data_IF_850119314073
#
_entry.id   IF_850119314073
#
_cell.length_a   1.000
_cell.length_b   1.000
_cell.length_c   1.000
_cell.angle_alpha   90.00
_cell.angle_beta   90.00
_cell.angle_gamma   90.00
#
_symmetry.space_group_name_H-M   'P 1'
#
loop_
_entity.id
_entity.type
_entity.pdbx_description
1 polymer ?
#
# COMPACT_ATOMS: atom_id res chain seq x y z
N UNK A 1 16.28 12.74 -12.69
CA UNK A 1 15.79 11.43 -12.12
C UNK A 1 14.71 10.53 -12.35
N UNK A 2 14.99 9.08 -12.77
CA UNK A 2 14.01 8.43 -13.77
C UNK A 2 12.54 8.76 -12.95
N UNK A 3 11.46 8.33 -12.91
CA UNK A 3 10.06 8.50 -12.80
C UNK A 3 9.25 7.52 -13.05
N UNK A 4 8.11 7.50 -12.30
CA UNK A 4 7.33 6.51 -12.26
C UNK A 4 5.60 6.63 -11.99
N UNK A 5 4.66 6.94 -13.18
CA UNK A 5 3.43 7.31 -12.34
C UNK A 5 2.48 6.50 -12.79
N UNK A 6 1.55 6.07 -11.73
CA UNK A 6 0.41 4.92 -11.87
C UNK A 6 -1.04 5.63 -11.94
N UNK A 7 -1.54 5.26 -12.66
CA UNK A 7 -2.88 5.61 -13.16
C UNK A 7 -3.97 4.08 -12.93
N UNK A 8 -4.93 4.68 -12.20
CA UNK A 8 -5.85 3.71 -11.79
C UNK A 8 -7.21 3.65 -12.71
N UNK A 9 -7.60 2.76 -13.00
CA UNK A 9 -8.99 2.57 -13.90
C UNK A 9 -9.81 1.32 -13.55
N UNK A 10 -10.66 1.32 -13.08
CA UNK A 10 -11.45 -0.23 -12.43
C UNK A 10 -10.97 -0.91 -11.87
N UNK A 11 -9.59 -0.82 -10.68
CA UNK A 11 -9.09 -1.66 -9.58
C UNK A 11 -7.26 -1.90 -11.04
N UNK A 12 -8.10 -1.54 -11.96
CA UNK A 12 -6.45 -1.62 -12.77
C UNK A 12 -5.54 -0.39 -12.81
N UNK A 13 -4.18 -0.67 -12.04
CA UNK A 13 -3.22 -0.15 -11.86
C UNK A 13 -2.27 0.19 -12.86
N UNK A 14 -2.17 0.90 -13.97
CA UNK A 14 -1.30 1.34 -14.93
C UNK A 14 0.17 1.84 -14.56
N UNK A 15 0.95 1.48 -14.32
CA UNK A 15 1.78 2.28 -13.97
C UNK A 15 3.09 2.61 -15.61
N UNK A 16 3.64 3.73 -15.54
CA UNK A 16 4.30 3.90 -16.52
C UNK A 16 5.75 4.36 -15.90
N UNK A 17 6.88 3.86 -16.72
CA UNK A 17 7.96 4.12 -16.26
C UNK A 17 8.80 5.69 -17.19
N UNK A 18 9.11 6.07 -17.05
CA UNK A 18 9.72 7.13 -18.03
C UNK A 18 11.16 6.90 -18.77
N UNK A 19 11.98 5.50 -18.20
CA UNK A 19 12.81 4.78 -19.09
C UNK A 19 12.75 3.37 -18.72
N UNK A 20 13.48 2.62 -19.35
CA UNK A 20 13.13 1.05 -19.11
C UNK A 20 13.74 0.36 -17.38
N UNK A 21 13.07 0.26 -16.72
CA UNK A 21 13.21 -0.20 -15.38
C UNK A 21 14.23 -1.98 -15.34
N UNK A 22 15.36 -2.15 -14.22
CA UNK A 22 15.63 -3.56 -14.67
C UNK A 22 15.43 -4.17 -13.71
N UNK A 23 14.40 -3.69 -12.65
CA UNK A 23 13.80 -4.77 -11.94
C UNK A 23 12.10 -4.08 -11.48
N UNK A 24 11.73 -4.74 -11.13
CA UNK A 24 9.82 -4.30 -10.81
C UNK A 24 9.48 -5.13 -9.98
N UNK A 25 9.19 -5.36 -8.34
CA UNK A 25 8.63 -5.15 -7.86
C UNK A 25 7.49 -4.55 -7.22
N UNK A 26 6.49 -5.76 -7.04
CA UNK A 26 4.90 -5.41 -6.66
C UNK A 26 5.08 -5.66 -5.06
N UNK A 27 4.85 -4.69 -3.81
CA UNK A 27 4.66 -4.62 -2.68
C UNK A 27 3.42 -4.85 -2.12
N UNK A 28 2.88 -5.93 -1.44
CA UNK A 28 1.63 -5.83 -1.00
C UNK A 28 1.36 -6.40 0.63
N UNK A 29 0.35 -5.73 1.60
CA UNK A 29 0.33 -5.98 2.74
C UNK A 29 -0.63 -5.95 2.89
N UNK A 30 -1.50 -7.29 3.44
CA UNK A 30 -2.97 -6.90 3.73
C UNK A 30 -3.03 -7.17 5.40
N UNK A 31 -4.35 -6.17 6.02
CA UNK A 31 -4.40 -5.91 7.43
C UNK A 31 -6.35 -6.29 7.39
N UNK A 32 -6.28 -7.33 8.12
CA UNK A 32 -7.86 -8.07 8.11
C UNK A 32 -8.39 -7.03 8.99
N UNK A 33 -7.80 -6.28 10.25
CA UNK A 33 -8.49 -5.69 10.85
C UNK A 33 -8.56 -4.38 10.97
N UNK A 34 -7.91 -3.91 10.41
CA UNK A 34 -7.73 -1.91 10.24
C UNK A 34 -6.78 -1.73 9.42
N UNK A 35 -7.29 -0.22 8.63
CA UNK A 35 -6.34 0.57 7.52
C UNK A 35 -5.57 0.72 7.90
N UNK A 36 -5.07 0.14 8.23
CA UNK A 36 -3.37 0.45 9.35
C UNK A 36 -2.19 -0.16 8.78
N UNK A 37 -1.04 0.03 7.88
CA UNK A 37 0.04 -0.46 7.45
C UNK A 37 1.35 -0.53 8.20
N UNK A 38 1.48 0.04 9.52
CA UNK A 38 2.44 0.45 10.10
C UNK A 38 3.07 -0.90 10.41
N UNK A 39 4.56 -1.20 10.16
CA UNK A 39 5.17 -2.05 10.98
C UNK A 39 5.08 -2.19 12.46
N UNK A 40 5.22 -1.01 12.91
CA UNK A 40 4.94 -1.49 14.93
C UNK A 40 3.86 -2.63 14.91
N UNK A 41 3.02 -2.69 13.99
CA UNK A 41 1.72 -3.04 14.04
C UNK A 41 1.39 -4.17 13.53
N UNK A 42 2.60 -4.97 13.51
CA UNK A 42 2.87 -6.43 13.18
C UNK A 42 2.87 -6.12 11.66
N UNK A 43 2.53 -5.66 10.66
CA UNK A 43 1.70 -5.62 9.16
C UNK A 43 3.76 -5.61 8.67
N UNK A 44 3.29 -6.50 7.38
CA UNK A 44 5.08 -6.76 6.42
C UNK A 44 4.68 -6.72 5.09
N UNK A 45 4.82 -5.81 4.51
CA UNK A 45 4.90 -5.98 3.30
C UNK A 45 5.63 -7.35 2.32
N UNK A 46 5.03 -7.94 1.72
CA UNK A 46 5.77 -9.13 0.44
C UNK A 46 6.17 -8.47 -0.78
N UNK A 47 7.31 -8.93 -0.88
CA UNK A 47 7.73 -8.86 -2.64
C UNK A 47 7.16 -9.29 -3.47
N UNK A 48 7.05 -9.08 -4.81
CA UNK A 48 6.40 -10.30 -6.00
C UNK A 48 7.37 -9.69 -7.20
N UNK A 49 7.93 -9.90 -7.68
CA UNK A 49 8.74 -10.00 -8.86
C UNK A 49 7.76 -9.36 -10.41
N UNK A 50 8.00 -8.84 -10.78
CA UNK A 50 7.19 -8.77 -12.29
C UNK A 50 8.07 -8.60 -13.30
N UNK A 51 7.22 -9.44 -14.01
CA UNK A 51 8.75 -9.28 -15.50
C UNK A 51 8.33 -7.95 -15.69
N UNK A 52 9.50 -7.56 -16.32
CA UNK A 52 9.75 -6.11 -17.22
C UNK A 52 9.03 -6.20 -18.47
N UNK A 53 8.44 -5.18 -18.78
CA UNK A 53 7.11 -5.02 -19.57
C UNK A 53 8.52 -4.53 -21.20
N UNK A 54 8.31 -5.10 -22.14
CA UNK A 54 9.07 -4.23 -22.96
C UNK A 54 8.59 -2.34 -23.28
N UNK A 55 7.72 -2.50 -23.22
CA UNK A 55 6.56 -0.69 -23.44
C UNK A 55 6.78 0.15 -22.31
N UNK A 56 7.80 -0.34 -21.35
CA UNK A 56 8.15 0.27 -20.21
C UNK A 56 7.02 0.93 -19.19
N UNK A 57 6.24 0.14 -19.61
CA UNK A 57 4.56 0.00 -18.22
C UNK A 57 3.94 -1.26 -17.99
N UNK A 58 4.03 -1.35 -17.07
CA UNK A 58 2.66 -2.43 -16.34
C UNK A 58 1.81 -2.19 -16.34
N UNK A 59 1.02 -3.47 -16.35
CA UNK A 59 -0.43 -3.21 -15.73
C UNK A 59 -0.84 -4.25 -14.41
N UNK A 60 -0.85 -3.97 -12.91
CA UNK A 60 -0.96 -4.54 -12.49
C UNK A 60 -2.74 -4.65 -11.84
N UNK A 61 -3.62 -6.19 -11.51
CA UNK A 61 -4.71 -6.02 -10.70
C UNK A 61 -4.43 -5.36 -9.15
N UNK A 62 -5.27 -4.64 -8.88
CA UNK A 62 -5.38 -4.26 -7.26
C UNK A 62 -6.48 -5.13 -6.45
N UNK A 63 -6.28 -6.08 -5.57
CA UNK A 63 -7.25 -6.87 -5.29
C UNK A 63 -7.66 -6.37 -4.32
N UNK A 64 -9.11 -6.42 -3.82
CA UNK A 64 -10.01 -6.50 -3.01
C UNK A 64 -10.18 -7.26 -1.98
N UNK A 65 -9.91 -7.41 -0.82
CA UNK A 65 -9.70 -8.34 0.11
C UNK A 65 -11.32 -8.57 0.76
N UNK A 66 -11.66 -9.66 1.14
CA UNK A 66 -13.13 -10.18 1.66
C UNK A 66 -13.48 -9.35 2.96
N UNK A 67 -12.45 -9.42 3.66
CA UNK A 67 -12.27 -8.35 5.18
C UNK A 67 -11.02 -7.85 4.84
N UNK A 68 -11.11 -6.61 5.64
CA UNK A 68 -10.04 -5.68 5.40
C UNK A 68 -9.78 -4.89 4.77
N UNK A 69 -8.59 -4.28 4.79
CA UNK A 69 -7.63 -3.79 3.32
C UNK A 69 -6.59 -4.39 3.33
N UNK A 70 -6.23 -4.42 1.93
CA UNK A 70 -4.56 -4.44 1.48
C UNK A 70 -4.40 -3.17 1.12
N UNK A 71 -2.76 -3.53 0.89
CA UNK A 71 -1.53 -2.31 0.43
C UNK A 71 -0.91 -2.29 -0.10
N UNK A 72 -0.83 -1.93 -1.24
CA UNK A 72 0.02 -1.91 -2.92
C UNK A 72 0.63 -1.21 -3.16
N UNK A 73 2.21 -1.06 -3.49
CA UNK A 73 2.70 -0.38 -4.38
C UNK A 73 3.88 -1.07 -5.08
N UNK A 74 3.88 0.09 -6.05
CA UNK A 74 5.19 -0.51 -6.65
C UNK A 74 6.99 0.12 -6.70
N UNK A 75 7.75 -0.43 -6.32
CA UNK A 75 9.22 -0.48 -6.65
C UNK A 75 9.66 -0.57 -7.67
N UNK A 76 10.69 0.40 -8.65
CA UNK A 76 10.97 0.25 -9.99
C UNK A 76 12.65 0.23 -9.66
N UNK A 77 13.51 -0.52 -9.98
CA UNK A 77 14.98 -0.33 -10.13
C UNK A 77 15.48 -0.20 -11.02
N UNK A 78 16.35 1.14 -11.49
CA UNK A 78 16.79 1.33 -13.18
C UNK A 78 18.37 1.35 -13.36
N UNK A 79 19.22 0.93 -14.27
CA UNK A 79 20.10 0.79 -14.90
C UNK A 79 21.56 1.59 -14.06
N UNK A 80 20.73 3.10 -13.98
CA UNK A 80 22.31 3.64 -12.53
C UNK A 80 21.98 3.42 -11.32
N UNK A 81 21.08 2.22 -10.72
CA UNK A 81 20.70 1.93 -9.47
C UNK A 81 19.84 2.71 -8.85
N UNK A 82 19.41 3.82 -9.88
CA UNK A 82 18.25 4.47 -9.12
C UNK A 82 17.16 3.38 -8.29
N UNK A 83 16.15 3.77 -7.39
CA UNK A 83 14.78 3.34 -6.83
C UNK A 83 13.90 4.25 -7.07
N UNK A 84 12.54 3.75 -7.67
CA UNK A 84 11.85 4.58 -7.59
C UNK A 84 10.16 3.75 -7.08
N UNK A 85 9.39 4.79 -6.25
CA UNK A 85 8.59 4.19 -5.99
C UNK A 85 7.08 4.65 -6.23
N UNK A 86 5.90 3.78 -6.04
CA UNK A 86 4.56 4.78 -6.29
C UNK A 86 3.80 5.28 -5.12
N UNK A 87 3.03 5.50 -5.11
CA UNK A 87 2.13 6.32 -4.09
C UNK A 87 1.30 4.66 -3.77
N UNK A 88 1.45 4.81 -2.31
CA UNK A 88 0.32 3.23 -1.68
C UNK A 88 -0.70 3.41 -1.84
N UNK A 89 -1.52 2.38 -2.92
CA UNK A 89 -2.59 2.30 -2.70
C UNK A 89 -3.54 1.53 -1.98
N UNK A 90 -4.47 1.34 -1.56
CA UNK A 90 -5.55 0.92 -0.44
C UNK A 90 -6.61 0.74 -0.94
N UNK A 91 -7.01 -0.93 -0.92
CA UNK A 91 -8.26 -1.48 -1.03
C UNK A 91 -8.89 -2.07 -0.27
N UNK A 92 -10.55 -1.87 -0.50
CA UNK A 92 -11.20 -1.31 -0.79
C UNK A 92 -10.79 0.27 -0.99
N UNK A 93 -11.35 1.27 -2.15
CA UNK A 93 -10.47 2.49 -1.85
C UNK A 93 -11.82 3.09 -1.27
N UNK A 94 -12.95 2.77 -1.52
CA UNK A 94 -14.41 3.25 -1.71
C UNK A 94 -14.70 2.95 0.01
N UNK A 95 -13.78 2.74 1.02
CA UNK A 95 -14.32 2.38 2.14
C UNK A 95 -13.51 2.72 3.24
N UNK A 96 -13.71 3.58 4.06
CA UNK A 96 -13.06 4.75 5.24
C UNK A 96 -13.14 3.73 6.82
N UNK A 97 -12.32 3.30 7.17
CA UNK A 97 -12.35 2.93 8.90
C UNK A 97 -13.41 3.90 9.67
N UNK A 98 -14.12 3.33 10.50
CA UNK A 98 -15.37 3.77 11.10
C UNK A 98 -14.75 3.71 12.58
N UNK A 99 -13.95 3.11 13.15
CA UNK A 99 -13.58 2.72 14.17
C UNK A 99 -11.51 3.04 14.16
N UNK A 100 -11.37 3.46 15.33
CA UNK A 100 -9.93 3.21 15.16
C UNK A 100 -9.28 2.07 15.29
N UNK A 101 -8.16 2.35 14.49
CA UNK A 101 -7.26 0.83 14.70
C UNK A 101 -6.80 0.12 16.30
N UNK A 102 -7.30 -1.11 16.36
CA UNK A 102 -6.84 -1.26 17.84
C UNK A 102 -5.59 -1.32 18.22
N UNK A 103 -5.09 -0.49 19.33
CA UNK A 103 -4.13 -0.76 20.34
C UNK A 103 -3.44 -2.38 20.45
N UNK A 104 -2.18 -2.37 19.97
CA UNK A 104 -1.82 -3.49 19.86
C UNK A 104 -0.50 -3.05 20.92
N UNK A 105 0.30 -2.46 20.84
CA UNK A 105 1.35 -1.80 21.80
C UNK A 105 1.54 -0.32 21.46
N UNK A 106 2.95 0.19 22.41
CA UNK A 106 2.92 1.29 22.42
C UNK A 106 3.19 2.29 21.28
N UNK A 107 3.90 1.59 19.71
CA UNK A 107 4.01 2.35 19.06
C UNK A 107 3.16 2.25 17.88
N UNK A 108 1.66 1.02 18.37
CA UNK A 108 0.89 0.65 17.44
C UNK A 108 -0.23 1.04 18.19
N UNK A 109 -0.54 2.27 18.70
CA UNK A 109 -1.98 2.82 19.14
C UNK A 109 -2.64 4.15 18.51
N UNK A 110 -3.37 4.47 18.26
CA UNK A 110 -3.80 5.69 17.95
C UNK A 110 -3.69 6.77 19.40
N UNK A 111 -3.50 8.20 18.87
CA UNK A 111 -3.37 9.22 19.75
C UNK A 111 -4.59 9.30 20.71
N UNK A 112 -4.62 9.88 22.06
CA UNK A 112 -5.93 9.79 22.57
C UNK A 112 -6.48 11.33 21.93
N UNK A 113 -8.23 11.38 22.12
CA UNK A 113 -8.39 13.15 21.62
C UNK A 113 -8.92 13.18 20.07
N UNK A 114 -8.71 12.08 19.72
CA UNK A 114 -8.88 12.19 17.85
C UNK A 114 -10.46 11.46 17.43
N UNK A 115 -11.28 11.20 18.31
CA UNK A 115 -12.65 11.07 18.10
C UNK A 115 -13.09 9.84 17.41
N UNK A 116 -12.18 9.00 17.43
CA UNK A 116 -12.83 6.91 16.66
C UNK A 116 -12.83 6.17 17.93
N UNK A 117 -12.46 6.50 19.23
CA UNK A 117 -12.02 5.36 20.09
C UNK A 117 -12.53 5.59 21.14
N UNK A 118 -12.99 6.90 21.58
CA UNK A 118 -13.08 7.45 23.21
C UNK A 118 -14.45 6.51 23.80
N UNK A 119 -15.10 5.40 23.76
CA UNK A 119 -16.66 5.17 24.23
C UNK A 119 -16.16 4.24 25.29
N UNK A 120 -15.10 3.88 25.78
CA UNK A 120 -14.80 2.50 27.09
C UNK A 120 -13.97 3.37 28.02
N UNK A 121 -14.89 4.02 28.92
CA UNK A 121 -14.19 3.95 30.47
C UNK A 121 -15.27 4.49 31.22
N UNK A 122 -15.91 3.35 31.81
CA UNK A 122 -16.26 3.70 32.89
C UNK A 122 -15.85 4.29 33.96
N UNK A 123 -16.35 5.24 34.72
CA UNK A 123 -16.39 6.45 36.08
C UNK A 123 -16.56 5.09 37.00
#
# INVERSE_FOLDING_TARGET
LPQLIGLIHHHLLTVYFSEAPVKVVRWTANNPNARDFRYACGIRYKPLTIDIPANNKISITLNEPKTGWEATYIEATFNDGYVATSQVYITPDEKYPQTAPPSVNAACQTLPGRGLGENDSPD
#
